data_IF_182409342301
#
_entry.id   IF_182409342301
#
_cell.length_a   1.000
_cell.length_b   1.000
_cell.length_c   1.000
_cell.angle_alpha   90.00
_cell.angle_beta   90.00
_cell.angle_gamma   90.00
#
_symmetry.space_group_name_H-M   'P 1'
#
loop_
_entity.id
_entity.type
_entity.pdbx_description
1 polymer ?
#
# COMPACT_ATOMS: atom_id res chain seq x y z
N UNK A 1 -4.17 3.03 -8.99
CA UNK A 1 -3.68 2.26 -7.37
C UNK A 1 -2.47 3.82 -7.03
N UNK A 2 -2.76 3.75 -5.86
CA UNK A 2 -1.69 4.58 -4.96
C UNK A 2 -1.57 3.74 -3.53
N UNK A 3 -0.08 4.81 -3.01
CA UNK A 3 0.52 4.36 -1.77
C UNK A 3 -0.08 5.60 -0.58
N UNK A 4 -0.52 4.84 0.50
CA UNK A 4 -0.70 5.68 1.85
C UNK A 4 -0.26 4.80 2.94
N UNK A 5 0.51 6.10 3.82
CA UNK A 5 0.80 5.70 5.09
C UNK A 5 -0.06 5.33 6.36
N UNK A 6 0.04 4.33 6.46
CA UNK A 6 -1.26 4.00 8.12
C UNK A 6 -0.53 3.69 8.94
N UNK A 7 -0.85 3.89 10.38
CA UNK A 7 -0.27 3.55 11.89
C UNK A 7 -1.01 2.15 11.93
N UNK A 8 -0.12 0.77 11.96
CA UNK A 8 -0.21 -0.52 13.43
C UNK A 8 -0.91 0.04 14.21
N UNK A 9 -0.57 1.20 15.06
CA UNK A 9 -1.03 1.62 16.63
C UNK A 9 -2.22 1.60 16.97
N UNK A 10 -2.83 1.42 17.94
CA UNK A 10 -4.10 1.37 18.07
C UNK A 10 -4.38 2.98 18.53
N UNK A 11 -4.87 3.98 18.25
CA UNK A 11 -6.02 4.97 19.24
C UNK A 11 -6.18 4.47 20.28
N UNK A 12 -5.75 4.95 21.54
CA UNK A 12 -6.08 4.92 22.74
C UNK A 12 -7.21 5.50 23.15
N UNK A 13 -8.14 5.36 24.03
CA UNK A 13 -9.79 6.28 24.32
C UNK A 13 -9.32 7.76 25.10
N UNK A 14 -10.15 8.40 24.79
CA UNK A 14 -10.30 9.53 25.67
C UNK A 14 -10.10 9.17 27.42
N UNK A 15 -9.56 9.56 28.24
CA UNK A 15 -9.36 9.27 29.27
C UNK A 15 -9.80 10.48 30.43
N UNK A 16 -10.89 10.02 30.83
CA UNK A 16 -11.22 11.33 31.90
C UNK A 16 -10.61 10.97 33.46
N UNK A 17 -10.13 12.07 34.18
CA UNK A 17 -9.36 12.22 35.46
C UNK A 17 -10.47 13.36 36.01
N UNK A 18 -9.97 13.33 37.37
CA UNK A 18 -10.25 14.70 38.28
C UNK A 18 -9.81 15.72 38.05
N UNK A 19 -10.53 17.12 37.67
CA UNK A 19 -9.71 18.25 37.97
C UNK A 19 -8.60 18.31 38.72
N UNK A 20 -7.30 18.75 38.16
CA UNK A 20 -6.17 18.93 39.20
C UNK A 20 -4.99 17.85 38.69
N UNK A 21 -5.68 16.42 38.55
CA UNK A 21 -4.08 15.85 38.17
C UNK A 21 -3.65 16.17 37.03
N UNK A 22 -2.31 15.87 37.05
CA UNK A 22 -1.25 16.67 35.97
C UNK A 22 -0.49 15.48 35.44
N UNK A 23 -0.65 14.23 35.85
CA UNK A 23 -0.22 12.82 35.42
C UNK A 23 -1.15 11.61 35.08
N UNK A 24 -1.23 12.08 33.53
CA UNK A 24 -2.51 10.94 32.85
C UNK A 24 -1.69 10.21 32.03
N UNK A 25 -1.92 9.19 32.14
CA UNK A 25 -0.72 7.99 31.56
C UNK A 25 -1.46 7.39 30.51
N UNK A 26 -0.79 7.41 29.31
CA UNK A 26 -1.82 6.16 28.21
C UNK A 26 -0.97 5.18 27.74
N UNK A 27 -1.14 4.05 27.80
CA UNK A 27 -0.20 3.21 27.42
C UNK A 27 -0.72 2.69 25.73
N UNK A 28 0.18 2.68 24.75
CA UNK A 28 0.62 2.66 22.87
C UNK A 28 1.56 1.85 23.02
N UNK A 29 1.26 1.27 21.26
CA UNK A 29 2.62 0.83 21.39
C UNK A 29 3.99 1.27 20.97
N UNK A 30 5.24 1.02 21.38
CA UNK A 30 6.51 1.91 20.81
C UNK A 30 6.44 1.68 19.11
N UNK A 31 5.90 1.30 18.39
CA UNK A 31 5.55 1.86 17.14
C UNK A 31 4.98 3.59 16.70
N UNK A 32 4.62 3.79 17.82
CA UNK A 32 3.89 4.88 17.34
C UNK A 32 4.48 6.13 16.99
N UNK A 33 4.00 6.49 15.97
CA UNK A 33 5.03 7.80 15.08
C UNK A 33 5.01 6.72 13.55
N UNK A 34 5.35 5.48 13.52
CA UNK A 34 6.29 4.77 12.57
C UNK A 34 4.96 4.47 11.50
N UNK A 35 4.91 4.74 10.32
CA UNK A 35 3.83 4.36 9.76
C UNK A 35 4.33 3.36 8.43
N UNK A 36 3.32 2.09 8.47
CA UNK A 36 3.22 1.84 7.24
C UNK A 36 2.54 1.57 5.62
N UNK A 37 3.36 1.31 4.76
CA UNK A 37 2.79 1.92 3.44
C UNK A 37 1.95 0.88 3.37
N UNK A 38 0.72 1.22 2.48
CA UNK A 38 -0.38 0.13 1.89
C UNK A 38 -0.48 0.91 0.73
N UNK A 39 -0.68 -0.02 -0.31
CA UNK A 39 -0.92 -0.02 -2.16
C UNK A 39 -1.75 -0.03 -1.99
N UNK A 40 -2.80 0.38 -2.50
CA UNK A 40 -4.56 0.18 -2.85
C UNK A 40 -4.53 0.21 -4.18
N UNK A 41 -5.48 -0.54 -4.86
CA UNK A 41 -6.19 -0.97 -6.00
C UNK A 41 -7.34 -0.47 -5.76
N UNK A 42 -8.29 -0.02 -7.03
CA UNK A 42 -9.61 0.61 -6.92
C UNK A 42 -10.23 0.45 -8.36
N UNK A 43 -10.83 -0.05 -8.53
CA UNK A 43 -11.26 0.19 -10.58
C UNK A 43 -12.74 1.20 -10.10
N UNK A 44 -13.02 1.27 -11.74
CA UNK A 44 -14.18 2.05 -11.81
C UNK A 44 -15.64 1.81 -11.65
N UNK A 45 -15.62 0.12 -11.49
CA UNK A 45 -16.91 -0.60 -10.79
C UNK A 45 -16.91 -0.70 -9.30
N UNK A 46 -16.13 -0.17 -8.90
CA UNK A 46 -16.39 0.30 -7.35
C UNK A 46 -15.49 -0.89 -6.64
N UNK A 47 -14.77 -2.39 -7.47
CA UNK A 47 -14.16 -3.27 -6.42
C UNK A 47 -12.58 -2.86 -6.41
N UNK A 48 -12.43 -3.13 -5.42
CA UNK A 48 -10.90 -3.30 -4.80
C UNK A 48 -9.68 -4.31 -4.93
N UNK A 49 -8.65 -4.62 -5.18
CA UNK A 49 -7.84 -5.54 -5.23
C UNK A 49 -7.52 -5.64 -3.73
N UNK A 50 -7.01 -6.96 -3.45
CA UNK A 50 -6.39 -6.96 -1.45
C UNK A 50 -5.22 -6.14 -1.57
N UNK A 51 -5.05 -5.72 -0.39
CA UNK A 51 -3.92 -4.13 -0.46
C UNK A 51 -3.20 -5.15 0.17
N UNK A 52 -1.79 -4.18 -0.64
CA UNK A 52 -0.23 -4.57 -0.53
C UNK A 52 0.51 -3.75 0.36
N UNK A 53 1.35 -4.93 1.92
CA UNK A 53 1.35 -3.74 2.63
C UNK A 53 2.93 -3.65 2.40
N UNK A 54 3.73 -2.71 2.92
CA UNK A 54 5.29 -2.66 3.38
C UNK A 54 5.55 -2.13 4.61
N UNK A 55 6.32 -3.13 5.21
CA UNK A 55 7.09 -2.72 6.05
C UNK A 55 8.03 -2.38 6.94
N UNK A 56 8.34 -1.01 7.72
CA UNK A 56 9.71 -0.96 7.94
C UNK A 56 10.79 -1.73 8.82
N UNK A 57 10.74 -2.88 8.37
CA UNK A 57 11.40 -3.83 8.95
C UNK A 57 12.72 -4.78 7.71
N UNK A 58 13.39 -5.12 8.52
CA UNK A 58 14.34 -6.00 7.79
C UNK A 58 14.07 -7.39 7.08
N UNK A 59 12.76 -8.33 7.75
CA UNK A 59 12.46 -9.36 7.61
C UNK A 59 11.41 -9.59 7.18
N UNK A 60 10.70 -9.75 6.73
CA UNK A 60 9.27 -10.06 6.48
C UNK A 60 8.61 -11.18 7.14
N UNK A 61 7.69 -11.31 8.32
CA UNK A 61 6.88 -12.25 8.57
C UNK A 61 5.63 -12.15 8.51
N UNK A 62 5.31 -13.83 7.99
CA UNK A 62 3.59 -13.70 7.57
C UNK A 62 2.66 -12.97 8.56
N UNK A 63 2.93 -13.25 10.26
CA UNK A 63 2.51 -12.67 10.77
C UNK A 63 1.62 -11.39 10.87
N UNK A 64 2.96 -10.33 10.47
CA UNK A 64 2.27 -9.07 10.16
C UNK A 64 0.88 -9.19 9.29
N UNK A 65 0.68 -9.76 8.42
CA UNK A 65 -0.90 -9.94 7.98
C UNK A 65 -1.91 -10.10 9.17
N UNK A 66 -1.65 -10.39 9.85
CA UNK A 66 -2.84 -11.04 11.27
C UNK A 66 -3.61 -10.21 11.23
N UNK A 67 -4.99 -10.27 10.86
CA UNK A 67 -6.18 -9.05 10.69
C UNK A 67 -6.64 -8.54 9.28
N UNK A 68 -5.14 -8.40 8.57
CA UNK A 68 -5.34 -7.96 7.61
C UNK A 68 -6.39 -8.27 6.30
N UNK A 69 -6.84 -7.79 5.24
CA UNK A 69 -7.88 -8.64 4.69
C UNK A 69 -7.60 -10.06 3.96
N UNK A 70 -8.59 -10.86 3.77
CA UNK A 70 -8.32 -11.88 2.63
C UNK A 70 -7.49 -11.66 1.30
N UNK A 71 -6.43 -12.28 1.06
CA UNK A 71 -5.71 -12.11 0.50
C UNK A 71 -5.01 -10.76 0.24
N UNK A 72 -4.75 -10.30 0.93
CA UNK A 72 -3.58 -9.29 1.64
C UNK A 72 -2.32 -9.98 1.27
N UNK A 73 -1.49 -9.61 0.92
CA UNK A 73 0.11 -9.53 0.94
C UNK A 73 1.13 -8.30 1.13
N UNK A 74 2.52 -8.97 1.70
CA UNK A 74 3.23 -7.98 1.74
C UNK A 74 4.45 -8.14 1.70
N UNK A 75 5.34 -7.37 2.15
CA UNK A 75 6.83 -7.08 1.95
C UNK A 75 7.14 -6.16 2.94
N UNK A 76 8.55 -5.97 3.38
CA UNK A 76 9.28 -5.79 4.61
C UNK A 76 10.89 -4.82 3.78
N UNK A 77 11.35 -3.82 4.13
CA UNK A 77 12.18 -3.21 3.49
C UNK A 77 12.58 -2.34 4.99
N UNK A 78 14.29 -2.05 5.04
CA UNK A 78 14.43 -0.77 5.97
C UNK A 78 13.59 0.41 6.18
N UNK A 79 12.76 0.81 5.27
CA UNK A 79 12.65 2.46 4.48
C UNK A 79 10.99 2.08 4.68
N UNK A 80 10.27 1.46 4.56
CA UNK A 80 9.05 1.09 5.00
C UNK A 80 8.64 1.65 3.27
N UNK A 81 9.49 2.39 2.65
CA UNK A 81 8.68 2.76 1.34
C UNK A 81 8.58 1.61 -0.28
N UNK A 82 8.00 1.79 -0.93
CA UNK A 82 8.22 0.86 -1.84
C UNK A 82 9.57 1.37 -2.60
N UNK A 83 9.79 0.05 -3.42
CA UNK A 83 11.10 0.47 -4.22
C UNK A 83 10.70 -0.62 -5.47
N UNK A 84 11.32 -0.48 -6.15
CA UNK A 84 11.30 -1.53 -7.36
C UNK A 84 11.32 -2.47 -6.89
N UNK A 85 11.72 -3.32 -5.86
CA UNK A 85 11.45 -4.69 -5.37
C UNK A 85 10.25 -5.36 -5.07
N UNK A 86 9.43 -3.96 -3.92
CA UNK A 86 8.32 -3.93 -3.68
C UNK A 86 7.45 -3.70 -4.88
N UNK A 87 7.67 -3.22 -5.80
CA UNK A 87 6.80 -2.94 -6.88
C UNK A 87 6.70 -3.91 -7.99
N UNK A 88 7.74 -4.75 -8.24
CA UNK A 88 7.72 -6.38 -8.73
C UNK A 88 6.95 -7.52 -7.97
N UNK A 89 7.22 -7.35 -6.90
CA UNK A 89 6.17 -8.09 -5.97
C UNK A 89 4.77 -8.10 -5.93
N UNK A 90 4.04 -6.16 -5.79
CA UNK A 90 3.08 -6.07 -6.12
C UNK A 90 2.45 -6.37 -7.30
N UNK A 91 3.33 -6.06 -8.44
CA UNK A 91 2.90 -6.70 -10.08
C UNK A 91 2.21 -8.02 -10.23
N UNK A 92 2.85 -9.23 -9.12
CA UNK A 92 2.67 -10.64 -9.27
C UNK A 92 1.17 -10.91 -8.07
N UNK A 93 1.52 -10.05 -7.20
CA UNK A 93 0.02 -9.94 -6.39
C UNK A 93 -1.45 -8.64 -7.08
N UNK A 94 -0.96 -8.07 -7.52
CA UNK A 94 -2.21 -7.47 -8.96
C UNK A 94 -2.60 -8.81 -9.77
N UNK A 95 -1.91 -8.55 -10.50
CA UNK A 95 -2.15 -10.10 -11.62
C UNK A 95 -2.94 -11.12 -11.13
N UNK A 96 -2.44 -11.39 -9.95
CA UNK A 96 -2.75 -12.48 -8.93
C UNK A 96 -5.19 -12.70 -8.87
N UNK A 97 -5.33 -10.95 -8.95
CA UNK A 97 -6.68 -10.57 -8.47
C UNK A 97 -7.08 -9.92 -9.54
N UNK A 98 -6.15 -9.13 -10.54
CA UNK A 98 -6.73 -8.03 -11.75
C UNK A 98 -7.05 -9.22 -12.75
N UNK A 99 -6.73 -10.55 -12.54
CA UNK A 99 -7.18 -11.84 -13.66
C UNK A 99 -7.16 -11.30 -14.95
N UNK A 100 -6.70 -10.28 -15.39
CA UNK A 100 -5.95 -9.62 -16.87
C UNK A 100 -5.59 -10.94 -17.45
N UNK A 101 -6.14 -10.37 -19.05
CA UNK A 101 -5.21 -11.31 -20.36
C UNK A 101 -5.17 -10.54 -21.35
N UNK A 102 -4.19 -11.07 -22.47
CA UNK A 102 -4.21 -10.15 -23.70
C UNK A 102 -5.27 -9.82 -24.50
N UNK A 103 -6.25 -10.93 -24.33
CA UNK A 103 -7.72 -10.27 -24.58
C UNK A 103 -8.70 -9.55 -24.09
N UNK A 104 -8.29 -9.28 -22.29
CA UNK A 104 -8.67 -8.64 -21.70
C UNK A 104 -8.27 -7.74 -20.90
N UNK A 105 -7.61 -7.16 -21.41
CA UNK A 105 -6.56 -6.09 -21.08
C UNK A 105 -7.30 -4.94 -19.76
N UNK A 106 -6.31 -4.83 -18.93
CA UNK A 106 -6.21 -3.97 -17.64
C UNK A 106 -5.27 -2.95 -17.88
N UNK A 107 -6.94 -1.53 -18.01
CA UNK A 107 -5.45 -0.12 -17.45
C UNK A 107 -5.14 -0.18 -16.43
N UNK A 108 -3.92 0.07 -16.00
CA UNK A 108 -3.47 0.64 -14.33
C UNK A 108 -2.85 1.84 -14.24
N UNK A 109 -3.44 2.65 -13.65
CA UNK A 109 -3.44 4.29 -13.72
C UNK A 109 -2.48 4.61 -12.32
N UNK A 110 -1.43 5.05 -12.51
CA UNK A 110 -0.73 5.41 -10.81
C UNK A 110 0.25 6.60 -11.68
N UNK A 111 0.99 7.17 -10.16
CA UNK A 111 1.57 8.23 -10.19
C UNK A 111 3.22 8.33 -11.09
N UNK A 112 3.54 8.75 -10.75
CA UNK A 112 5.45 8.52 -11.53
C UNK A 112 6.38 8.58 -10.50
N UNK A 113 6.21 7.96 -9.37
CA UNK A 113 7.20 7.40 -8.60
C UNK A 113 8.19 6.89 -9.12
N UNK A 114 9.93 6.76 -9.07
CA UNK A 114 10.79 6.03 -9.00
C UNK A 114 10.69 4.76 -9.26
N UNK A 115 9.85 4.18 -7.99
CA UNK A 115 9.85 2.35 -7.79
C UNK A 115 8.82 2.05 -8.89
N UNK A 116 8.10 2.80 -9.34
CA UNK A 116 6.83 2.62 -10.47
C UNK A 116 8.02 2.68 -11.73
N UNK A 117 9.23 2.53 -12.00
CA UNK A 117 9.69 2.71 -13.66
C UNK A 117 10.57 1.48 -13.38
N UNK A 118 10.59 0.74 -12.32
CA UNK A 118 10.91 -0.68 -12.49
C UNK A 118 10.35 -1.42 -13.26
N UNK A 119 11.45 -1.72 -14.80
CA UNK A 119 11.70 -2.34 -16.09
C UNK A 119 11.22 -3.93 -15.73
N UNK A 120 11.26 -4.93 -14.95
CA UNK A 120 11.13 -5.81 -14.52
C UNK A 120 9.66 -6.19 -14.36
N UNK A 121 8.59 -5.05 -13.59
CA UNK A 121 7.89 -4.70 -13.38
C UNK A 121 6.71 -4.65 -14.18
N UNK A 122 7.09 -3.60 -14.66
CA UNK A 122 6.75 -2.88 -16.33
C UNK A 122 6.29 -4.22 -17.59
N UNK A 123 7.52 -5.13 -17.64
CA UNK A 123 7.85 -6.15 -18.75
C UNK A 123 6.83 -7.12 -18.25
N UNK A 124 6.58 -7.31 -17.15
CA UNK A 124 5.70 -8.10 -16.56
C UNK A 124 4.15 -7.88 -16.20
N UNK A 125 3.69 -6.20 -16.04
CA UNK A 125 2.75 -6.02 -16.59
C UNK A 125 2.71 -6.48 -18.22
N UNK A 126 2.88 -5.96 -18.69
CA UNK A 126 2.85 -5.91 -20.46
C UNK A 126 3.02 -7.61 -20.92
N UNK A 127 3.54 -8.05 -20.44
CA UNK A 127 3.23 -9.61 -20.77
C UNK A 127 2.13 -10.46 -20.46
N UNK A 128 1.39 -9.97 -19.38
CA UNK A 128 0.28 -10.29 -19.00
C UNK A 128 -1.41 -9.82 -18.69
N UNK A 129 -0.77 -8.51 -19.87
CA UNK A 129 -1.95 -7.90 -20.45
C UNK A 129 -2.11 -6.86 -19.16
N UNK A 130 -1.36 -6.45 -19.09
CA UNK A 130 -1.62 -4.88 -18.22
C UNK A 130 -0.85 -3.51 -18.37
N UNK A 131 -2.03 -2.48 -19.22
CA UNK A 131 -1.08 -1.34 -19.68
C UNK A 131 -1.05 -0.79 -18.63
N UNK A 132 0.24 -0.03 -17.84
CA UNK A 132 0.43 0.62 -16.98
C UNK A 132 0.63 2.57 -17.65
N UNK A 133 0.08 3.22 -16.93
CA UNK A 133 -0.23 4.74 -17.32
C UNK A 133 0.00 5.03 -15.83
N UNK A 134 1.52 6.54 -16.24
CA UNK A 134 1.98 6.85 -14.78
C UNK A 134 1.05 8.87 -15.31
N UNK A 135 0.41 9.31 -14.38
CA UNK A 135 0.29 10.50 -14.37
C UNK A 135 1.72 11.77 -14.60
N UNK A 136 1.45 12.71 -15.10
CA UNK A 136 2.29 13.76 -15.22
C UNK A 136 2.77 14.19 -13.72
N UNK A 137 3.58 14.54 -13.44
CA UNK A 137 4.54 15.50 -12.51
C UNK A 137 3.62 16.26 -11.66
N UNK A 138 2.94 16.29 -10.20
CA UNK A 138 2.58 17.71 -9.50
C UNK A 138 0.39 17.67 -9.95
N UNK A 139 0.70 16.55 -11.05
CA UNK A 139 -0.93 16.66 -11.35
C UNK A 139 -2.05 16.02 -10.23
N UNK A 140 -1.65 14.80 -9.03
CA UNK A 140 -2.33 14.16 -7.78
C UNK A 140 -3.46 14.37 -8.22
N UNK A 141 -3.92 16.04 -7.36
CA UNK A 141 -4.58 16.47 -7.34
C UNK A 141 -5.96 16.91 -8.14
N UNK A 142 -5.65 16.51 -9.56
CA UNK A 142 -6.93 16.43 -10.38
C UNK A 142 -6.81 15.28 -11.27
N UNK A 143 -5.77 14.19 -11.09
CA UNK A 143 -5.98 13.06 -11.81
C UNK A 143 -6.01 12.25 -10.74
N UNK A 144 -5.32 11.87 -9.74
CA UNK A 144 -5.58 10.49 -8.76
C UNK A 144 -6.75 10.57 -8.22
N UNK A 145 -7.30 9.31 -8.48
CA UNK A 145 -9.05 9.28 -7.55
C UNK A 145 -8.47 8.62 -6.52
N UNK A 146 -7.34 8.19 -5.60
CA UNK A 146 -6.78 7.96 -4.86
C UNK A 146 -6.78 8.51 -3.64
N UNK A 147 -6.20 10.17 -4.36
CA UNK A 147 -5.78 11.25 -3.55
C UNK A 147 -6.75 11.74 -2.94
#
# INVERSE_FOLDING_TARGET
>A
MDETGITTVQTPDHIVARKGFKQIGRVTSAERGNLETVAVVVSASGNSIPQFFIFPRVKFKSYFLNGAPDGSAGAANPSGWMTEVQFLQFSHHFFKYARSTKERPVLLLLDNHDSHLSVEALDYFKENGVSVCSFPPHCSHKLQPLD
#
